data_IF_358887514829
#
_entry.id   IF_358887514829
#
_cell.length_a   1.000
_cell.length_b   1.000
_cell.length_c   1.000
_cell.angle_alpha   90.00
_cell.angle_beta   90.00
_cell.angle_gamma   90.00
#
_symmetry.space_group_name_H-M   'P 1'
#
loop_
_entity.id
_entity.type
_entity.pdbx_description
1 polymer ?
#
# COMPACT_ATOMS: atom_id res chain seq x y z
N UNK A 1 25.17 -32.80 6.78
CA UNK A 1 23.55 -32.67 5.97
C UNK A 1 23.78 -31.44 5.63
N UNK A 2 23.64 -30.69 4.45
CA UNK A 2 23.77 -29.25 3.76
C UNK A 2 22.32 -29.14 3.74
N UNK A 3 21.81 -28.27 4.19
CA UNK A 3 20.68 -27.14 4.49
C UNK A 3 20.61 -27.15 2.85
N UNK A 4 19.63 -27.74 2.02
CA UNK A 4 19.25 -27.44 1.04
C UNK A 4 18.74 -25.78 0.81
N UNK A 5 19.36 -24.83 0.35
CA UNK A 5 18.88 -23.61 -0.62
C UNK A 5 17.31 -23.56 -0.17
N UNK A 6 16.30 -24.29 -0.69
CA UNK A 6 14.99 -24.44 -1.03
C UNK A 6 14.33 -25.16 0.18
N UNK A 7 14.97 -25.79 1.15
CA UNK A 7 14.35 -26.11 2.41
C UNK A 7 14.03 -24.97 2.95
N UNK A 8 12.83 -24.11 3.13
CA UNK A 8 12.13 -23.32 3.76
C UNK A 8 11.50 -23.42 5.53
N UNK A 9 11.81 -24.47 5.95
CA UNK A 9 11.01 -24.95 6.98
C UNK A 9 12.02 -25.03 8.14
N UNK A 10 13.35 -24.39 7.92
CA UNK A 10 14.00 -23.89 9.22
C UNK A 10 14.48 -22.66 8.96
N UNK A 11 13.82 -21.66 8.06
CA UNK A 11 13.72 -20.41 7.85
C UNK A 11 13.12 -19.95 9.41
N UNK A 12 13.95 -18.69 9.85
CA UNK A 12 13.57 -18.33 10.94
C UNK A 12 12.60 -17.32 10.50
N UNK A 13 11.52 -17.28 11.97
CA UNK A 13 10.66 -15.92 11.34
C UNK A 13 11.00 -14.41 11.87
N UNK A 14 10.59 -13.37 10.86
CA UNK A 14 11.14 -11.82 10.51
C UNK A 14 10.54 -11.64 12.19
N UNK A 15 11.09 -11.52 13.15
CA UNK A 15 10.92 -10.95 14.61
C UNK A 15 10.55 -9.00 14.83
N UNK A 16 10.63 -8.86 13.73
CA UNK A 16 10.34 -7.26 13.01
C UNK A 16 8.96 -6.82 12.66
N UNK A 17 8.37 -7.95 12.47
CA UNK A 17 6.84 -7.73 11.85
C UNK A 17 5.76 -6.74 13.06
N UNK A 18 4.72 -6.33 12.64
CA UNK A 18 3.78 -5.17 13.74
C UNK A 18 3.07 -5.88 13.81
N UNK A 19 2.43 -6.65 14.71
CA UNK A 19 1.31 -7.74 15.29
C UNK A 19 0.35 -7.55 14.71
N UNK A 20 -0.68 -7.99 14.11
CA UNK A 20 -2.01 -8.22 13.91
C UNK A 20 -2.98 -7.65 14.48
N UNK A 21 -3.80 -6.21 14.50
CA UNK A 21 -4.85 -6.12 15.31
C UNK A 21 -4.18 -4.82 15.90
N UNK A 22 -2.70 -4.76 15.26
CA UNK A 22 -2.52 -3.22 16.34
C UNK A 22 -2.94 -1.98 15.52
N UNK A 23 -3.41 -1.19 16.43
CA UNK A 23 -3.70 -0.17 16.20
C UNK A 23 -2.75 1.13 16.26
N UNK A 24 -2.37 1.61 14.80
CA UNK A 24 -1.10 2.67 14.91
C UNK A 24 -1.08 3.81 13.86
N UNK A 25 -1.29 4.95 14.74
CA UNK A 25 -1.08 5.85 13.87
C UNK A 25 -0.12 6.58 12.75
N UNK A 26 -1.07 6.62 11.59
CA UNK A 26 0.19 6.49 10.37
C UNK A 26 -0.18 7.85 10.12
N UNK A 27 1.31 8.17 9.00
CA UNK A 27 0.86 9.37 7.93
C UNK A 27 1.01 8.60 6.45
N UNK A 28 -0.07 8.62 6.01
CA UNK A 28 0.01 8.76 4.47
C UNK A 28 0.85 9.82 3.63
N UNK A 29 1.60 9.13 2.30
CA UNK A 29 2.54 10.22 1.79
C UNK A 29 2.56 9.24 0.41
N UNK A 30 1.80 9.59 -0.46
CA UNK A 30 1.77 9.37 -1.97
C UNK A 30 3.18 9.65 -2.51
N UNK A 31 4.10 8.58 -3.17
CA UNK A 31 4.61 8.64 -4.17
C UNK A 31 4.76 9.09 -4.90
N UNK A 32 5.10 10.09 -5.86
CA UNK A 32 4.64 10.43 -7.42
C UNK A 32 5.39 9.23 -8.33
N UNK A 33 4.50 9.29 -9.21
CA UNK A 33 4.44 8.15 -10.34
C UNK A 33 4.61 8.91 -11.63
N UNK A 34 4.17 10.11 -11.99
CA UNK A 34 4.78 11.03 -13.34
C UNK A 34 3.43 10.00 -14.32
N UNK A 35 2.43 9.68 -13.75
CA UNK A 35 1.12 9.16 -14.97
C UNK A 35 0.06 10.01 -14.77
N UNK A 36 0.03 10.95 -15.68
CA UNK A 36 -1.49 11.76 -16.04
C UNK A 36 -2.19 11.05 -17.20
N UNK A 37 -3.58 11.26 -16.63
CA UNK A 37 -4.94 10.76 -17.46
C UNK A 37 -5.97 12.36 -17.47
N UNK A 38 -5.93 12.72 -18.10
CA UNK A 38 -6.97 13.95 -17.93
C UNK A 38 -8.22 13.71 -17.93
N UNK A 39 -8.57 12.62 -18.63
CA UNK A 39 -9.68 12.12 -18.82
C UNK A 39 -9.97 11.09 -17.37
N UNK A 40 -9.62 10.85 -16.79
CA UNK A 40 -9.91 9.71 -15.51
C UNK A 40 -9.68 11.57 -14.16
N UNK A 41 -9.04 13.02 -14.96
CA UNK A 41 -8.97 13.67 -13.57
C UNK A 41 -7.60 13.37 -12.92
N UNK A 42 -6.42 12.42 -13.57
CA UNK A 42 -5.39 12.30 -12.98
C UNK A 42 -4.54 13.28 -13.47
N UNK A 43 -4.30 14.15 -12.70
CA UNK A 43 -3.32 15.44 -13.30
C UNK A 43 -2.24 16.06 -12.80
N UNK A 44 -2.01 15.27 -11.34
CA UNK A 44 -1.15 15.68 -10.31
C UNK A 44 0.15 15.41 -10.13
N UNK A 45 0.53 13.89 -11.16
CA UNK A 45 1.77 13.45 -11.35
C UNK A 45 1.52 12.31 -10.16
N UNK A 46 0.76 11.83 -10.10
CA UNK A 46 0.48 10.95 -8.55
C UNK A 46 0.37 9.36 -8.73
N UNK A 47 0.08 9.50 -10.08
CA UNK A 47 -0.55 8.04 -10.46
C UNK A 47 0.26 7.73 -11.28
N UNK A 48 0.83 5.95 -10.92
CA UNK A 48 2.28 5.22 -11.30
C UNK A 48 1.01 3.98 -12.28
N UNK A 49 1.90 4.01 -13.65
CA UNK A 49 1.25 2.83 -14.40
C UNK A 49 1.82 2.03 -14.65
N UNK A 50 1.69 0.82 -14.27
CA UNK A 50 2.61 -0.28 -14.36
C UNK A 50 2.26 -1.41 -16.03
N UNK A 51 3.27 -2.28 -15.93
CA UNK A 51 3.51 -2.86 -17.58
C UNK A 51 2.52 -3.70 -17.91
N UNK A 52 1.41 -3.90 -16.45
CA UNK A 52 0.37 -4.69 -16.77
C UNK A 52 -0.83 -3.67 -17.28
N UNK A 53 -0.70 -2.37 -17.65
CA UNK A 53 -1.58 -1.29 -17.75
C UNK A 53 -2.46 -0.85 -16.70
N UNK A 54 -2.14 -1.42 -15.72
CA UNK A 54 -3.26 -1.18 -14.06
C UNK A 54 -2.67 0.40 -13.60
N UNK A 55 -3.27 1.28 -13.09
CA UNK A 55 -2.78 2.25 -12.57
C UNK A 55 -3.57 2.12 -11.32
N UNK A 56 -2.49 2.70 -10.30
CA UNK A 56 -2.40 2.99 -8.88
C UNK A 56 -1.35 4.25 -8.23
N UNK A 57 -2.28 4.46 -6.87
CA UNK A 57 -1.25 4.83 -5.90
C UNK A 57 -0.39 4.61 -5.43
N UNK A 58 1.03 4.99 -5.16
CA UNK A 58 2.03 4.27 -4.42
C UNK A 58 2.14 4.88 -3.28
N UNK A 59 1.84 4.10 -1.96
CA UNK A 59 1.53 4.46 -0.86
C UNK A 59 2.49 4.36 -0.02
N UNK A 60 2.79 5.33 0.87
CA UNK A 60 3.81 5.21 2.38
C UNK A 60 2.95 5.16 3.47
N UNK A 61 2.84 4.89 3.91
CA UNK A 61 2.35 4.63 5.74
C UNK A 61 3.65 5.16 6.10
N UNK A 62 3.81 6.09 7.07
CA UNK A 62 4.81 5.77 8.20
C UNK A 62 4.18 6.12 9.72
N UNK A 63 4.67 5.12 10.58
CA UNK A 63 3.69 5.23 11.37
C UNK A 63 4.71 6.68 12.73
N UNK A 64 3.82 7.36 13.37
CA UNK A 64 4.21 8.24 13.55
C UNK A 64 4.69 8.87 15.49
N UNK A 65 3.85 7.36 15.92
CA UNK A 65 3.87 7.49 17.25
C UNK A 65 4.01 5.71 17.57
N UNK A 66 3.83 5.55 19.37
CA UNK A 66 3.98 4.04 19.49
C UNK A 66 5.14 3.40 19.51
N UNK A 67 5.29 2.02 20.05
CA UNK A 67 6.08 1.06 20.10
C UNK A 67 6.88 0.53 18.59
N UNK A 68 6.21 1.18 17.51
CA UNK A 68 6.49 0.90 16.14
C UNK A 68 6.79 2.38 15.13
N UNK A 69 7.00 3.44 15.95
CA UNK A 69 7.20 4.43 15.40
C UNK A 69 8.28 4.67 14.52
N UNK A 70 8.32 5.44 13.44
CA UNK A 70 9.24 5.75 12.03
C UNK A 70 9.22 4.50 11.42
N UNK A 71 8.49 2.79 11.43
CA UNK A 71 8.00 2.08 10.97
C UNK A 71 7.58 2.52 9.52
N UNK A 72 7.53 1.67 8.42
CA UNK A 72 7.71 1.97 6.93
C UNK A 72 6.16 1.00 6.17
N UNK A 73 4.87 1.22 6.14
CA UNK A 73 4.50 0.20 5.41
C UNK A 73 4.32 0.62 3.91
N UNK A 74 4.19 -0.16 2.78
CA UNK A 74 3.84 0.27 1.34
C UNK A 74 2.72 -0.53 0.94
N UNK A 75 2.05 0.26 0.42
CA UNK A 75 0.53 -0.05 0.05
C UNK A 75 0.18 0.55 -1.76
N UNK A 76 -0.16 -0.19 -2.47
CA UNK A 76 -0.46 0.56 -4.19
C UNK A 76 -2.38 0.21 -4.04
N UNK A 77 -2.57 1.33 -3.71
CA UNK A 77 -3.83 1.70 -3.95
C UNK A 77 -4.74 2.02 -5.44
N UNK A 78 -5.36 0.92 -5.75
CA UNK A 78 -5.78 0.85 -7.10
C UNK A 78 -6.48 1.76 -7.50
N UNK A 79 -6.44 2.24 -8.68
CA UNK A 79 -7.18 3.41 -9.46
C UNK A 79 -7.67 2.68 -11.00
N UNK A 80 -6.98 2.12 -11.16
CA UNK A 80 -8.29 1.01 -12.41
C UNK A 80 -7.03 -0.03 -13.00
N UNK A 81 -7.52 -1.18 -13.62
CA UNK A 81 -6.76 -2.31 -14.18
C UNK A 81 -7.67 -2.51 -15.62
N UNK A 82 -7.11 -3.08 -16.59
CA UNK A 82 -7.39 -3.45 -17.98
C UNK A 82 -8.62 -4.73 -17.64
N UNK A 83 -8.21 -5.72 -16.17
CA UNK A 83 -8.88 -6.48 -16.23
C UNK A 83 -10.14 -6.87 -15.21
N UNK A 84 -10.84 -5.38 -14.99
CA UNK A 84 -11.57 -5.01 -14.33
C UNK A 84 -11.83 -4.14 -13.81
N UNK A 85 -13.26 -3.98 -12.75
CA UNK A 85 -13.21 -2.69 -12.39
C UNK A 85 -12.83 -3.34 -10.83
N UNK A 86 -12.76 -4.73 -10.02
CA UNK A 86 -12.46 -4.68 -9.11
C UNK A 86 -11.31 -4.31 -8.44
N UNK A 87 -10.31 -4.15 -8.70
CA UNK A 87 -9.27 -3.48 -9.12
C UNK A 87 -8.92 -1.80 -7.95
N UNK A 88 -9.96 -1.20 -8.94
CA UNK A 88 -10.51 0.16 -8.72
C UNK A 88 -11.17 0.35 -7.83
N UNK A 89 -12.02 -1.01 -7.55
CA UNK A 89 -13.19 -0.77 -6.13
C UNK A 89 -12.42 -0.83 -5.03
N UNK A 90 -11.35 -1.90 -4.91
CA UNK A 90 -10.88 -1.83 -3.89
C UNK A 90 -9.97 -1.04 -3.57
N UNK A 91 -9.69 -0.20 -4.08
CA UNK A 91 -8.62 1.81 -4.25
C UNK A 91 -9.65 2.46 -3.94
N UNK A 92 -11.33 2.08 -3.83
CA UNK A 92 -12.07 3.48 -3.33
C UNK A 92 -12.08 3.03 -2.19
N UNK A 93 -12.92 1.90 -2.07
CA UNK A 93 -12.97 1.56 -1.04
C UNK A 93 -11.87 1.35 0.44
N UNK A 94 -11.07 0.91 -0.15
CA UNK A 94 -9.85 1.75 0.94
C UNK A 94 -9.37 3.06 0.94
N UNK A 95 -9.37 3.54 0.32
CA UNK A 95 -9.44 5.23 0.17
C UNK A 95 -10.43 5.55 1.81
N UNK A 96 -11.51 5.76 1.58
CA UNK A 96 -12.94 5.43 2.22
C UNK A 96 -12.34 5.05 3.58
N UNK A 97 -12.02 4.03 3.75
CA UNK A 97 -11.86 3.43 4.97
C UNK A 97 -10.55 4.35 5.83
N UNK A 98 -9.10 4.88 4.74
CA UNK A 98 -8.89 5.44 5.51
C UNK A 98 -9.03 6.56 6.05
N UNK A 99 -9.85 7.44 5.22
CA UNK A 99 -10.22 8.76 5.82
C UNK A 99 -11.30 8.69 6.83
N UNK A 100 -12.31 7.90 6.40
CA UNK A 100 -12.88 7.50 7.78
C UNK A 100 -12.13 6.93 9.04
N UNK A 101 -10.99 6.53 9.22
CA UNK A 101 -10.21 6.08 10.27
C UNK A 101 -9.62 7.51 10.53
N UNK A 102 -9.16 8.13 9.80
CA UNK A 102 -8.24 9.79 10.09
C UNK A 102 -9.31 10.54 10.81
N UNK A 103 -10.95 10.57 10.89
CA UNK A 103 -11.44 10.69 11.07
C UNK A 103 -12.26 10.49 12.27
N UNK A 104 -11.87 9.21 12.83
CA UNK A 104 -12.23 8.86 14.16
C UNK A 104 -13.63 7.84 13.84
N UNK A 105 -14.22 8.14 12.66
CA UNK A 105 -15.78 7.27 12.58
C UNK A 105 -15.58 5.79 12.19
#
# INVERSE_FOLDING_TARGET
MTGLWNDFNSAQDNANLIPKGTLARVRLTIRPGGFDDPAQGWTGGYASRGSSGAVYLNGEFTVVEGPYARRKIFTLIGLYSPKGPEWGNQGRAFIRAALESARNV
#
